data_IF_037377910015
#
_entry.id   IF_037377910015
#
_cell.length_a   1.000
_cell.length_b   1.000
_cell.length_c   1.000
_cell.angle_alpha   90.00
_cell.angle_beta   90.00
_cell.angle_gamma   90.00
#
_symmetry.space_group_name_H-M   'P 1'
#
loop_
_entity.id
_entity.type
_entity.pdbx_description
1 polymer ?
#
# COMPACT_ATOMS: atom_id res chain seq x y z
N UNK A 1 -19.00 -20.33 0.26
CA UNK A 1 -18.37 -20.02 1.34
C UNK A 1 -17.70 -21.10 1.57
N UNK A 2 -16.83 -20.51 1.55
CA UNK A 2 -15.30 -20.97 1.91
C UNK A 2 -14.85 -21.36 3.39
N UNK A 3 -14.68 -22.24 4.28
CA UNK A 3 -14.29 -22.16 5.50
C UNK A 3 -12.39 -22.41 5.26
N UNK A 4 -12.36 -21.24 5.11
CA UNK A 4 -10.80 -20.28 6.00
C UNK A 4 -10.86 -20.69 6.95
N UNK A 5 -10.21 -21.94 7.52
CA UNK A 5 -9.62 -21.64 8.43
C UNK A 5 -8.33 -21.36 8.54
N UNK A 6 -8.02 -20.32 9.50
CA UNK A 6 -7.03 -19.90 9.80
C UNK A 6 -5.60 -20.77 9.51
N UNK A 7 -5.06 -20.95 8.95
CA UNK A 7 -3.92 -21.95 8.59
C UNK A 7 -2.28 -21.33 9.89
N UNK A 8 -2.50 -20.24 9.87
CA UNK A 8 -1.46 -20.05 10.84
C UNK A 8 -2.35 -18.48 11.44
N UNK A 9 -1.58 -17.79 13.36
CA UNK A 9 -2.22 -16.94 13.74
C UNK A 9 -1.94 -15.53 13.53
N UNK A 10 -2.73 -14.66 13.24
CA UNK A 10 -2.21 -13.21 13.11
C UNK A 10 -1.89 -12.53 14.15
N UNK A 11 -1.21 -13.17 14.84
CA UNK A 11 -0.71 -12.75 16.19
C UNK A 11 -0.30 -13.47 17.27
N UNK A 12 0.82 -12.96 17.59
CA UNK A 12 1.29 -13.88 18.72
C UNK A 12 1.52 -13.44 20.27
N UNK A 13 1.34 -13.45 21.26
CA UNK A 13 1.52 -13.04 22.66
C UNK A 13 2.79 -13.12 22.98
N UNK A 14 3.80 -12.51 23.50
CA UNK A 14 5.10 -12.64 24.02
C UNK A 14 5.34 -11.52 25.66
N UNK A 15 5.66 -12.66 26.03
CA UNK A 15 5.89 -11.64 27.88
C UNK A 15 7.28 -10.67 26.96
N UNK A 16 6.79 -9.47 28.25
CA UNK A 16 7.51 -8.58 27.59
C UNK A 16 8.13 -6.99 28.98
N UNK A 17 8.91 -6.57 29.11
CA UNK A 17 9.00 -5.52 30.53
C UNK A 17 9.13 -4.40 29.60
N UNK A 18 7.73 -3.32 29.95
CA UNK A 18 7.40 -2.42 29.66
C UNK A 18 8.17 -1.34 30.62
N UNK A 19 8.95 -0.39 30.10
CA UNK A 19 9.74 0.94 30.77
C UNK A 19 8.81 2.16 30.53
N UNK A 20 8.88 2.67 31.44
CA UNK A 20 8.47 4.24 31.36
C UNK A 20 8.54 5.13 31.92
N UNK A 21 9.15 5.92 31.33
CA UNK A 21 9.78 7.24 31.89
C UNK A 21 8.81 8.70 32.34
N UNK A 22 8.74 8.90 33.59
CA UNK A 22 8.01 9.64 34.09
C UNK A 22 8.80 11.42 33.79
N UNK A 23 8.67 12.44 33.76
CA UNK A 23 9.15 13.57 33.32
C UNK A 23 9.43 14.27 35.28
N UNK A 24 10.19 13.28 35.80
CA UNK A 24 10.26 13.87 37.12
C UNK A 24 12.05 14.06 37.08
N UNK A 25 12.59 15.04 38.42
CA UNK A 25 13.83 15.39 37.87
C UNK A 25 14.97 13.98 38.43
N UNK A 26 14.46 13.05 38.82
CA UNK A 26 15.17 11.33 38.86
C UNK A 26 15.55 10.43 37.65
N UNK A 27 15.04 10.67 36.45
CA UNK A 27 14.86 9.81 35.56
C UNK A 27 15.05 8.57 35.40
N UNK A 28 14.73 7.85 36.40
CA UNK A 28 14.69 6.48 37.03
C UNK A 28 13.22 5.60 36.31
N UNK A 29 13.46 4.72 35.32
CA UNK A 29 12.51 4.37 34.49
C UNK A 29 11.64 3.38 35.68
N UNK A 30 10.29 3.54 35.23
CA UNK A 30 9.49 2.56 36.10
C UNK A 30 9.42 1.51 35.52
N UNK A 31 9.53 -0.23 35.63
CA UNK A 31 9.63 -1.16 35.14
C UNK A 31 8.75 -2.06 35.24
N UNK A 32 7.83 -2.57 34.52
CA UNK A 32 6.56 -3.39 34.67
C UNK A 32 6.40 -4.92 34.06
N UNK A 33 6.25 -5.75 34.26
CA UNK A 33 6.27 -6.65 33.34
C UNK A 33 4.52 -6.59 32.48
N UNK A 34 4.40 -6.92 30.96
CA UNK A 34 3.77 -6.58 30.19
C UNK A 34 3.72 -8.23 29.27
N UNK A 35 2.86 -8.01 28.71
CA UNK A 35 2.31 -9.28 27.37
C UNK A 35 2.16 -8.36 25.94
N UNK A 36 2.75 -8.33 24.92
CA UNK A 36 2.69 -7.58 23.94
C UNK A 36 2.29 -8.68 22.48
N UNK A 37 0.99 -8.44 22.15
CA UNK A 37 0.84 -8.88 20.96
C UNK A 37 1.13 -8.50 19.88
N UNK A 38 2.13 -9.32 19.15
CA UNK A 38 2.86 -9.37 18.28
C UNK A 38 2.86 -10.20 16.57
N UNK A 39 2.82 -8.80 15.55
CA UNK A 39 2.11 -9.77 14.27
C UNK A 39 2.65 -10.69 13.77
N UNK A 40 1.95 -11.78 13.20
CA UNK A 40 2.47 -12.81 12.97
C UNK A 40 2.79 -12.28 11.04
N UNK A 41 3.84 -12.76 10.58
CA UNK A 41 4.42 -12.45 9.49
C UNK A 41 5.11 -14.06 8.38
N UNK A 42 4.20 -14.32 7.47
CA UNK A 42 4.65 -15.71 7.30
C UNK A 42 4.61 -15.44 5.43
N UNK A 43 5.86 -17.09 5.00
CA UNK A 43 6.32 -16.57 3.93
C UNK A 43 4.79 -17.30 3.07
N UNK A 44 4.72 -16.76 1.67
CA UNK A 44 3.19 -16.98 1.08
C UNK A 44 4.05 -16.94 -0.54
N UNK A 45 4.67 -18.72 -0.69
CA UNK A 45 4.90 -18.46 -2.25
C UNK A 45 3.60 -18.78 -3.18
N UNK A 46 3.73 -17.97 -4.02
CA UNK A 46 3.10 -17.27 -5.51
C UNK A 46 3.93 -18.32 -6.42
N UNK A 47 2.65 -19.33 -6.81
CA UNK A 47 2.92 -20.69 -8.09
C UNK A 47 1.99 -20.31 -9.07
N UNK A 48 2.42 -19.92 -10.17
CA UNK A 48 1.27 -19.70 -11.03
C UNK A 48 1.50 -21.34 -12.48
N UNK A 49 0.39 -21.75 -12.48
CA UNK A 49 0.36 -23.18 -13.89
C UNK A 49 1.39 -24.06 -13.24
N UNK A 50 2.39 -23.98 -11.76
CA UNK A 50 2.84 -25.06 -11.07
C UNK A 50 4.19 -24.26 -11.11
N UNK A 51 4.09 -23.05 -11.67
CA UNK A 51 5.67 -22.17 -11.92
C UNK A 51 5.67 -21.47 -10.43
N UNK A 52 6.86 -21.67 -10.11
CA UNK A 52 6.92 -20.95 -8.77
C UNK A 52 7.63 -19.26 -9.33
N UNK A 53 6.83 -17.91 -8.33
CA UNK A 53 7.11 -17.11 -9.53
C UNK A 53 8.04 -15.76 -8.46
N UNK A 54 7.60 -15.96 -7.23
CA UNK A 54 7.76 -15.05 -5.64
C UNK A 54 7.46 -15.73 -4.36
N UNK A 55 8.34 -15.27 -3.42
CA UNK A 55 7.67 -15.34 -2.11
C UNK A 55 7.87 -14.50 -1.59
N UNK A 56 6.50 -13.70 -0.78
CA UNK A 56 6.20 -12.94 0.00
C UNK A 56 5.69 -12.87 1.68
N UNK A 57 6.24 -12.13 2.01
CA UNK A 57 6.25 -12.02 3.56
C UNK A 57 4.90 -11.54 3.78
N UNK A 58 3.92 -12.04 4.21
CA UNK A 58 2.75 -11.34 4.36
C UNK A 58 1.83 -11.88 5.93
N UNK A 59 1.00 -10.97 6.46
CA UNK A 59 -0.18 -11.40 7.35
C UNK A 59 -1.17 -12.31 6.91
N UNK A 60 -0.71 -13.90 7.35
CA UNK A 60 -1.78 -14.88 6.82
C UNK A 60 -3.46 -14.73 6.85
N UNK A 61 -3.72 -13.42 6.76
CA UNK A 61 -4.97 -13.00 6.03
C UNK A 61 -4.88 -12.34 4.93
N UNK A 62 -6.63 -12.71 4.17
CA UNK A 62 -7.30 -12.20 3.39
C UNK A 62 -5.62 -12.51 2.09
N UNK A 63 -5.38 -13.77 2.08
CA UNK A 63 -4.50 -14.38 1.13
C UNK A 63 -5.00 -14.21 -0.67
N UNK A 64 -6.22 -14.91 -0.73
CA UNK A 64 -6.63 -14.56 -2.05
C UNK A 64 -7.01 -13.55 -2.52
N UNK A 65 -7.13 -12.36 -1.56
CA UNK A 65 -7.39 -11.11 -2.45
C UNK A 65 -6.04 -10.67 -2.85
N UNK A 66 -4.94 -10.77 -1.65
CA UNK A 66 -3.57 -10.49 -1.67
C UNK A 66 -2.62 -10.83 -3.50
N UNK A 67 -3.54 -12.38 -3.59
CA UNK A 67 -2.77 -13.16 -5.09
C UNK A 67 -3.55 -12.37 -5.93
N UNK A 68 -4.99 -12.00 -5.84
CA UNK A 68 -5.57 -11.70 -6.99
C UNK A 68 -5.40 -9.72 -7.37
N UNK A 69 -4.98 -9.23 -6.26
CA UNK A 69 -4.54 -7.62 -6.58
C UNK A 69 -2.84 -7.57 -6.81
N UNK A 70 -1.82 -8.55 -6.47
CA UNK A 70 -0.69 -9.07 -6.90
C UNK A 70 0.10 -8.99 -8.30
N UNK A 71 -1.31 -10.39 -8.67
CA UNK A 71 -1.38 -10.50 -10.11
C UNK A 71 -1.90 -9.71 -10.87
N UNK A 72 -2.73 -8.72 -10.32
CA UNK A 72 -2.79 -7.20 -11.37
C UNK A 72 -2.07 -6.45 -11.18
N UNK A 73 -1.85 -5.74 -10.12
CA UNK A 73 -0.80 -4.74 -10.32
C UNK A 73 0.92 -4.69 -10.25
N UNK A 74 1.19 -6.43 -10.72
CA UNK A 74 2.34 -6.97 -11.29
C UNK A 74 2.36 -7.09 -12.80
N UNK A 75 0.74 -6.72 -13.19
CA UNK A 75 0.57 -6.82 -14.70
C UNK A 75 0.94 -8.31 -14.89
N UNK A 76 0.65 -9.04 -14.54
CA UNK A 76 0.47 -10.55 -14.68
C UNK A 76 -0.96 -11.35 -15.18
N UNK A 77 -1.73 -10.19 -14.57
CA UNK A 77 -3.17 -10.75 -15.57
C UNK A 77 -3.85 -9.32 -15.57
N UNK A 78 -4.49 -9.05 -16.80
CA UNK A 78 -5.20 -7.97 -17.00
C UNK A 78 -6.32 -7.68 -16.04
N UNK A 79 -7.00 -9.09 -15.92
CA UNK A 79 -8.60 -8.48 -15.24
C UNK A 79 -8.30 -9.67 -13.89
N UNK A 80 -9.23 -10.01 -13.08
CA UNK A 80 -9.50 -11.54 -12.04
C UNK A 80 -9.93 -12.70 -12.96
N UNK A 81 -10.90 -12.13 -13.89
CA UNK A 81 -11.05 -13.20 -14.48
C UNK A 81 -9.98 -14.00 -15.43
N UNK A 82 -8.99 -13.80 -15.90
CA UNK A 82 -7.79 -14.13 -16.17
C UNK A 82 -7.84 -15.65 -15.04
N UNK A 83 -7.91 -15.05 -13.91
CA UNK A 83 -7.80 -16.11 -12.93
C UNK A 83 -8.41 -17.28 -13.49
N UNK A 84 -8.00 -18.44 -13.41
CA UNK A 84 -9.08 -19.95 -13.75
C UNK A 84 -9.22 -20.11 -12.64
N UNK A 85 -8.46 -20.33 -11.33
CA UNK A 85 -8.30 -21.11 -10.69
C UNK A 85 -7.47 -20.54 -9.42
N UNK A 86 -7.66 -20.35 -8.35
CA UNK A 86 -6.78 -19.50 -6.95
C UNK A 86 -7.29 -20.89 -5.82
N UNK A 87 -6.06 -21.07 -5.49
CA UNK A 87 -6.16 -22.50 -3.84
C UNK A 87 -4.98 -21.81 -3.09
N UNK A 88 -5.03 -21.99 -2.18
CA UNK A 88 -4.11 -21.52 -0.75
C UNK A 88 -4.05 -23.08 0.03
N UNK A 89 -3.05 -22.90 0.50
CA UNK A 89 -2.82 -24.07 0.72
C UNK A 89 -1.47 -24.33 1.97
N UNK A 90 -1.55 -24.16 3.35
CA UNK A 90 0.25 -24.79 3.77
C UNK A 90 0.79 -25.73 3.41
N UNK A 91 1.96 -25.02 3.28
CA UNK A 91 3.38 -25.64 2.86
C UNK A 91 4.05 -25.72 4.07
N UNK A 92 5.58 -26.44 3.97
CA UNK A 92 6.62 -26.53 5.13
C UNK A 92 6.98 -24.91 5.19
N UNK A 93 6.75 -24.86 6.60
CA UNK A 93 7.01 -23.15 6.87
C UNK A 93 5.97 -21.78 6.42
N UNK A 94 5.25 -22.13 5.81
CA UNK A 94 4.53 -20.93 4.84
C UNK A 94 3.14 -21.66 4.56
N UNK A 95 3.06 -20.62 3.49
CA UNK A 95 1.49 -20.64 2.87
C UNK A 95 1.73 -20.88 1.33
N UNK A 96 1.25 -21.28 0.64
CA UNK A 96 1.35 -21.70 -0.85
C UNK A 96 0.12 -21.20 -1.72
N UNK A 97 0.30 -20.16 -2.65
CA UNK A 97 -0.73 -19.70 -3.13
C UNK A 97 -0.65 -20.50 -5.24
N UNK A 98 -1.43 -21.56 -5.23
CA UNK A 98 -1.16 -22.03 -6.49
C UNK A 98 -2.65 -21.60 -7.63
N UNK A 99 -2.03 -20.45 -8.55
CA UNK A 99 -2.45 -19.98 -9.50
C UNK A 99 -2.56 -20.42 -10.50
N UNK A 100 -3.99 -20.45 -11.82
CA UNK A 100 -3.48 -21.12 -12.72
C UNK A 100 -4.62 -20.25 -13.20
N UNK A 101 -3.60 -19.70 -14.72
CA UNK A 101 -4.02 -18.54 -15.53
C UNK A 101 -4.11 -18.77 -16.88
N UNK A 102 -4.65 -18.39 -17.85
CA UNK A 102 -4.56 -18.85 -19.10
C UNK A 102 -3.65 -18.25 -19.78
N UNK A 103 -3.22 -18.87 -21.47
CA UNK A 103 -2.42 -18.97 -22.05
C UNK A 103 -1.95 -17.58 -21.92
N UNK A 104 -2.34 -16.33 -22.44
CA UNK A 104 -1.62 -14.88 -22.59
C UNK A 104 -1.09 -14.77 -21.38
N UNK A 105 -1.98 -14.75 -19.89
CA UNK A 105 -0.99 -14.24 -18.80
C UNK A 105 0.10 -14.93 -18.53
N UNK A 106 -0.02 -16.39 -18.88
CA UNK A 106 0.88 -17.20 -18.45
C UNK A 106 2.24 -16.98 -19.81
N UNK A 107 1.97 -16.55 -20.63
CA UNK A 107 3.23 -15.79 -21.28
C UNK A 107 4.31 -14.58 -20.54
N UNK A 108 3.33 -14.01 -20.12
CA UNK A 108 3.53 -12.89 -19.60
C UNK A 108 4.35 -13.15 -18.23
N UNK A 109 3.70 -13.96 -17.39
CA UNK A 109 4.72 -14.87 -16.53
C UNK A 109 6.07 -15.37 -16.71
N UNK A 110 6.16 -16.55 -17.68
CA UNK A 110 7.64 -17.22 -17.76
C UNK A 110 8.22 -15.94 -18.76
N UNK A 111 8.28 -14.63 -19.26
CA UNK A 111 8.75 -13.72 -19.37
C UNK A 111 9.49 -13.13 -18.54
N UNK A 112 8.34 -12.72 -17.51
CA UNK A 112 9.15 -11.87 -16.03
C UNK A 112 10.24 -13.31 -15.33
N UNK A 113 10.19 -14.31 -15.29
CA UNK A 113 10.06 -15.66 -14.25
C UNK A 113 11.11 -15.63 -15.41
N UNK A 114 11.99 -15.41 -16.70
CA UNK A 114 13.48 -15.88 -17.23
C UNK A 114 14.42 -14.61 -16.70
N UNK A 115 13.94 -13.93 -15.70
CA UNK A 115 15.26 -12.78 -15.94
C UNK A 115 15.79 -13.28 -14.41
N UNK A 116 16.92 -13.19 -14.42
CA UNK A 116 17.71 -13.67 -13.23
C UNK A 116 17.38 -12.35 -12.12
N UNK A 117 17.06 -13.03 -11.11
CA UNK A 117 16.34 -12.29 -9.39
C UNK A 117 17.67 -12.20 -8.80
N UNK A 118 18.56 -11.23 -9.02
CA UNK A 118 19.81 -11.17 -7.75
C UNK A 118 19.28 -10.02 -6.89
N UNK A 119 18.64 -10.90 -5.71
CA UNK A 119 18.08 -9.92 -4.63
C UNK A 119 16.65 -9.03 -4.88
N UNK A 120 15.52 -9.96 -4.58
CA UNK A 120 14.17 -9.50 -4.07
C UNK A 120 13.80 -9.33 -2.62
N UNK A 121 14.24 -7.98 -2.86
CA UNK A 121 13.11 -7.30 -1.76
C UNK A 121 11.91 -7.47 -1.78
N UNK A 122 11.46 -6.70 -1.25
CA UNK A 122 9.84 -6.94 -0.39
C UNK A 122 9.32 -5.66 -1.29
N UNK A 123 9.63 -4.86 -2.04
CA UNK A 123 9.29 -3.77 -2.85
C UNK A 123 8.88 -4.27 -3.96
N UNK A 124 9.14 -5.67 -5.03
CA UNK A 124 8.65 -5.88 -5.92
C UNK A 124 9.76 -5.22 -7.12
N UNK A 125 10.42 -4.03 -7.04
CA UNK A 125 11.50 -3.76 -7.78
C UNK A 125 12.53 -5.01 -8.42
N UNK A 126 12.98 -5.64 -7.49
CA UNK A 126 14.44 -6.17 -8.26
C UNK A 126 13.99 -7.55 -9.08
N UNK A 127 14.64 -7.07 -9.79
CA UNK A 127 15.04 -7.56 -11.47
C UNK A 127 14.00 -7.31 -12.17
N UNK A 128 13.37 -6.06 -12.41
CA UNK A 128 12.30 -5.08 -13.21
C UNK A 128 13.81 -4.45 -13.93
N UNK A 129 13.75 -4.86 -15.25
CA UNK A 129 14.28 -3.93 -16.42
C UNK A 129 14.34 -2.13 -16.04
N UNK A 130 14.77 -1.12 -16.16
CA UNK A 130 14.41 0.25 -15.68
C UNK A 130 13.70 0.93 -17.00
N UNK A 131 13.45 0.69 -18.05
CA UNK A 131 12.58 0.51 -18.57
C UNK A 131 11.28 0.21 -18.67
N UNK A 132 10.91 -1.42 -17.68
CA UNK A 132 9.79 -1.48 -17.94
C UNK A 132 9.14 -1.17 -16.37
N UNK A 133 10.23 -0.43 -15.67
CA UNK A 133 9.80 0.13 -14.28
C UNK A 133 9.01 2.05 -14.85
N UNK A 134 9.55 2.63 -15.59
CA UNK A 134 9.15 3.59 -16.04
C UNK A 134 7.79 3.68 -17.05
N UNK A 135 7.75 2.21 -17.52
CA UNK A 135 6.71 2.09 -18.45
C UNK A 135 4.99 1.97 -17.77
N UNK A 136 5.08 1.14 -16.24
CA UNK A 136 4.37 1.36 -15.18
C UNK A 136 3.64 2.39 -14.85
N UNK A 137 2.71 2.45 -14.80
CA UNK A 137 1.85 3.68 -14.66
C UNK A 137 1.30 5.06 -15.67
N UNK A 138 1.65 4.58 -16.84
CA UNK A 138 1.18 5.07 -18.33
C UNK A 138 -0.31 5.42 -18.57
N UNK A 139 -1.31 4.19 -17.52
CA UNK A 139 -2.27 4.30 -17.53
C UNK A 139 -3.13 5.67 -17.23
N UNK A 140 -3.85 6.21 -18.35
CA UNK A 140 -4.49 7.46 -18.12
C UNK A 140 -5.55 7.44 -16.95
N UNK A 141 -6.18 8.49 -15.98
CA UNK A 141 -6.61 7.96 -15.15
C UNK A 141 -7.49 9.94 -15.29
N UNK A 142 -8.85 9.74 -14.89
CA UNK A 142 -9.34 11.04 -14.59
C UNK A 142 -9.66 10.94 -13.36
N UNK A 143 -8.85 11.82 -12.87
CA UNK A 143 -8.88 12.39 -11.26
C UNK A 143 -9.73 12.99 -10.82
N UNK A 144 -10.39 12.56 -9.32
CA UNK A 144 -11.02 13.50 -8.54
C UNK A 144 -10.21 14.07 -7.52
N UNK A 145 -10.60 15.26 -7.05
CA UNK A 145 -10.19 15.65 -5.85
C UNK A 145 -11.29 15.60 -5.17
N UNK A 146 -10.92 15.11 -3.67
CA UNK A 146 -11.93 14.24 -2.64
C UNK A 146 -11.95 16.00 -1.93
N UNK A 147 -13.21 15.76 -1.43
CA UNK A 147 -13.50 16.94 -0.08
C UNK A 147 -12.65 16.88 1.04
N UNK A 148 -12.17 18.54 1.52
CA UNK A 148 -11.33 18.15 3.04
C UNK A 148 -12.17 17.33 4.10
N UNK A 149 -13.56 17.20 4.11
CA UNK A 149 -14.31 17.03 5.41
C UNK A 149 -14.52 15.42 4.93
N UNK A 150 -14.39 15.16 3.84
CA UNK A 150 -14.78 13.95 3.02
C UNK A 150 -13.05 12.82 4.20
N UNK A 151 -12.28 13.14 3.40
CA UNK A 151 -10.84 12.72 3.96
C UNK A 151 -11.13 13.02 5.58
N UNK A 152 -11.06 13.98 5.85
CA UNK A 152 -11.02 14.14 7.56
C UNK A 152 -12.29 12.87 8.60
N UNK A 153 -13.22 12.62 7.56
CA UNK A 153 -13.76 11.75 8.20
C UNK A 153 -13.59 10.46 8.34
N UNK A 154 -12.90 9.97 6.96
CA UNK A 154 -12.50 8.97 6.60
C UNK A 154 -10.92 8.54 7.53
N UNK A 155 -10.23 9.63 7.86
CA UNK A 155 -8.79 9.39 8.99
C UNK A 155 -9.82 9.03 10.37
N UNK A 156 -10.56 10.19 10.66
CA UNK A 156 -11.80 9.43 12.26
C UNK A 156 -11.44 8.30 12.46
N UNK A 157 -12.16 7.93 11.08
CA UNK A 157 -13.43 6.49 11.23
C UNK A 157 -12.60 5.22 10.94
N UNK A 158 -11.18 5.79 10.18
CA UNK A 158 -10.03 4.97 10.20
C UNK A 158 -9.98 3.33 11.36
N UNK A 159 -9.55 3.70 12.36
CA UNK A 159 -9.33 3.18 13.80
C UNK A 159 -9.54 2.05 14.01
N UNK A 160 -11.01 2.80 13.73
CA UNK A 160 -12.08 1.94 14.09
C UNK A 160 -12.34 0.66 12.82
N UNK A 161 -11.79 0.43 11.74
CA UNK A 161 -11.64 -0.46 10.77
C UNK A 161 -10.70 -1.00 10.56
N UNK A 162 -10.03 -1.07 11.24
CA UNK A 162 -8.64 -1.87 11.20
C UNK A 162 -8.72 -2.97 12.37
N UNK A 163 -9.81 -3.50 11.60
CA UNK A 163 -10.00 -4.75 13.17
C UNK A 163 -8.92 -5.41 13.36
N UNK A 164 -7.58 -6.12 12.56
CA UNK A 164 -6.62 -6.61 12.99
C UNK A 164 -5.42 -6.34 13.78
N UNK A 165 -5.47 -4.60 13.50
CA UNK A 165 -4.16 -3.92 13.85
C UNK A 165 -4.93 -3.29 15.14
N UNK A 166 -6.58 -3.57 15.61
CA UNK A 166 -6.58 -3.12 17.24
C UNK A 166 -6.29 -3.29 18.35
N UNK A 167 -5.69 -5.28 18.16
CA UNK A 167 -5.16 -5.60 19.09
C UNK A 167 -3.31 -6.04 19.31
N UNK A 168 -3.10 -5.79 18.06
CA UNK A 168 -1.36 -5.34 17.31
C UNK A 168 -0.28 -3.86 17.58
N UNK A 169 -1.53 -3.57 17.24
CA UNK A 169 -0.84 -1.95 16.82
C UNK A 169 0.40 -2.01 15.79
N UNK A 170 0.61 -2.64 14.65
CA UNK A 170 2.01 -2.40 13.98
C UNK A 170 1.55 -2.94 12.67
N UNK A 171 0.15 -2.91 12.07
CA UNK A 171 -0.47 -3.30 10.79
C UNK A 171 -0.58 -2.04 10.14
N UNK A 172 0.10 -1.76 8.74
CA UNK A 172 -0.40 -1.45 7.87
C UNK A 172 -1.72 -1.37 7.66
N UNK A 173 -2.61 -0.29 6.54
CA UNK A 173 -4.02 -0.46 6.52
C UNK A 173 -3.78 0.25 4.59
N UNK A 174 -4.91 -0.19 4.42
CA UNK A 174 -5.61 0.51 3.04
C UNK A 174 -6.82 0.16 2.86
N UNK A 175 -7.57 1.60 2.64
CA UNK A 175 -9.13 1.54 3.44
C UNK A 175 -9.59 2.67 1.98
N UNK A 176 -10.76 1.58 1.54
CA UNK A 176 -11.58 2.58 0.38
C UNK A 176 -12.44 3.16 0.91
N UNK A 177 -12.40 4.34 0.49
CA UNK A 177 -13.75 5.08 0.45
C UNK A 177 -14.84 5.27 -0.22
N UNK A 178 -15.92 6.00 -0.13
CA UNK A 178 -16.50 6.84 -1.10
C UNK A 178 -16.37 8.05 -1.00
N UNK A 179 -16.83 9.11 -1.62
CA UNK A 179 -16.52 10.32 -2.56
C UNK A 179 -17.28 11.25 -0.77
N UNK A 180 -17.93 10.67 0.45
CA UNK A 180 -18.48 11.49 0.73
C UNK A 180 -17.75 10.88 2.48
N UNK A 181 -15.88 10.26 2.01
CA UNK A 181 -15.32 10.09 3.21
C UNK A 181 -16.09 8.52 3.69
N UNK A 182 -17.14 7.96 3.78
CA UNK A 182 -17.44 6.56 4.42
C UNK A 182 -16.60 5.40 3.80
N UNK A 183 -15.77 5.38 4.71
CA UNK A 183 -15.18 3.73 4.33
C UNK A 183 -15.52 2.72 4.31
N UNK A 184 -15.49 1.95 3.21
CA UNK A 184 -16.80 0.70 2.46
C UNK A 184 -16.20 -0.46 3.07
N UNK A 185 -14.84 -0.68 2.77
CA UNK A 185 -13.82 -1.83 3.25
C UNK A 185 -12.11 -1.80 3.43
N UNK A 186 -11.56 -2.62 3.95
CA UNK A 186 -10.02 -2.05 4.81
C UNK A 186 -9.51 -3.16 4.43
N UNK A 187 -8.14 -3.42 4.31
CA UNK A 187 -7.23 -4.54 3.86
C UNK A 187 -6.19 -4.30 4.88
N UNK A 188 -5.66 -4.89 5.68
CA UNK A 188 -4.33 -4.80 6.55
C UNK A 188 -3.53 -5.79 6.72
N UNK A 189 -2.31 -5.55 6.61
CA UNK A 189 -0.84 -6.45 7.06
C UNK A 189 0.07 -5.55 7.45
N UNK A 190 1.36 -6.50 7.83
CA UNK A 190 2.74 -6.05 8.31
C UNK A 190 3.65 -4.86 7.03
N UNK A 191 3.31 -5.53 5.41
CA UNK A 191 3.35 -5.07 4.50
C UNK A 191 2.38 -3.69 4.01
N UNK A 192 2.92 -2.68 3.69
CA UNK A 192 2.15 -1.28 3.20
C UNK A 192 1.86 -1.80 1.61
N UNK A 193 3.02 -2.52 1.08
CA UNK A 193 2.17 -2.94 -0.74
C UNK A 193 1.51 -4.04 -0.61
N UNK A 194 1.09 -5.42 0.24
CA UNK A 194 0.73 -6.44 0.69
C UNK A 194 -0.99 -5.67 0.99
N UNK A 195 -0.72 -4.62 2.10
CA UNK A 195 -2.37 -4.30 2.20
C UNK A 195 -3.04 -3.42 1.22
N UNK A 196 -2.40 -2.60 0.47
CA UNK A 196 -2.63 -1.92 -0.91
C UNK A 196 -3.05 -3.40 -2.00
N UNK A 197 -2.45 -4.48 -2.17
CA UNK A 197 -2.77 -5.56 -2.99
C UNK A 197 -3.72 -6.27 -2.91
N UNK A 198 -4.11 -6.33 -1.54
CA UNK A 198 -5.37 -7.31 -0.97
C UNK A 198 -6.77 -6.20 -0.98
N UNK A 199 -6.72 -4.66 -1.04
CA UNK A 199 -7.39 -4.10 -0.98
C UNK A 199 -7.78 -3.95 -2.36
N UNK A 200 -7.01 -3.80 -3.37
CA UNK A 200 -6.94 -3.89 -4.88
C UNK A 200 -7.56 -5.14 -4.91
N UNK A 201 -7.17 -6.44 -4.82
CA UNK A 201 -7.62 -7.60 -5.23
C UNK A 201 -9.05 -7.74 -4.94
N UNK A 202 -9.49 -7.70 -3.33
CA UNK A 202 -10.83 -7.80 -3.27
C UNK A 202 -11.76 -6.64 -3.86
N UNK A 203 -11.52 -5.55 -4.42
CA UNK A 203 -12.48 -4.57 -5.03
C UNK A 203 -12.28 -4.77 -6.13
N UNK A 204 -11.56 -5.93 -7.03
CA UNK A 204 -11.95 -5.90 -8.56
C UNK A 204 -12.16 -7.03 -8.26
N UNK A 205 -12.21 -8.26 -7.38
CA UNK A 205 -12.96 -9.34 -7.23
C UNK A 205 -14.42 -8.82 -7.54
N UNK A 206 -14.73 -7.96 -6.63
CA UNK A 206 -16.31 -7.71 -6.11
C UNK A 206 -16.51 -6.86 -7.06
N UNK A 207 -16.25 -6.20 -8.07
CA UNK A 207 -16.47 -5.17 -8.79
C UNK A 207 -16.76 -3.97 -8.67
N UNK A 208 -16.16 -3.54 -7.37
CA UNK A 208 -15.89 -2.33 -7.41
C UNK A 208 -15.02 -1.15 -8.14
N UNK A 209 -16.09 -0.46 -8.48
CA UNK A 209 -15.32 1.14 -9.57
C UNK A 209 -14.38 1.78 -8.30
N UNK A 210 -13.02 1.72 -8.72
CA UNK A 210 -12.40 2.68 -7.72
C UNK A 210 -11.62 3.96 -8.14
N UNK A 211 -12.68 4.67 -9.41
CA UNK A 211 -12.99 5.96 -10.50
C UNK A 211 -14.18 6.72 -8.90
N UNK A 212 -14.75 6.18 -8.48
CA UNK A 212 -15.84 6.87 -7.55
C UNK A 212 -15.41 6.48 -5.97
N UNK A 213 -14.29 7.47 -5.41
CA UNK A 213 -13.82 7.24 -4.43
C UNK A 213 -12.60 7.88 -3.98
N UNK A 214 -11.70 7.33 -2.69
CA UNK A 214 -10.39 7.53 -2.93
C UNK A 214 -9.83 6.61 -1.50
N UNK A 215 -8.52 5.45 -1.92
CA UNK A 215 -8.09 4.80 -1.10
C UNK A 215 -7.33 5.87 -0.20
N UNK A 216 -7.27 5.44 0.66
CA UNK A 216 -6.42 5.57 2.29
C UNK A 216 -5.78 4.92 2.45
N UNK A 217 -4.56 5.54 3.17
CA UNK A 217 -3.65 4.85 3.30
C UNK A 217 -2.56 5.20 4.71
N UNK A 218 -2.21 4.22 5.38
CA UNK A 218 -1.75 4.56 6.62
C UNK A 218 -0.52 4.58 6.30
N UNK A 219 0.21 4.54 5.48
CA UNK A 219 1.69 4.06 5.22
C UNK A 219 2.34 5.31 4.27
N UNK A 220 3.27 6.05 4.07
CA UNK A 220 4.02 6.75 3.02
C UNK A 220 3.45 6.46 1.70
N UNK A 221 3.37 7.28 0.44
CA UNK A 221 3.54 7.20 -0.92
C UNK A 221 4.37 6.94 -1.28
N UNK A 222 5.50 5.50 -1.85
CA UNK A 222 6.34 5.35 -2.67
C UNK A 222 5.80 5.06 -4.20
N UNK A 223 6.58 5.59 -5.00
CA UNK A 223 6.36 4.72 -6.31
C UNK A 223 5.31 3.92 -6.62
N UNK A 224 6.13 2.74 -5.84
CA UNK A 224 5.20 1.37 -5.92
C UNK A 224 3.69 1.42 -5.99
N UNK A 225 3.72 2.39 -4.64
CA UNK A 225 2.05 2.44 -4.25
C UNK A 225 1.37 3.45 -5.21
N UNK A 226 1.92 4.54 -5.33
CA UNK A 226 1.13 5.34 -7.16
C UNK A 226 1.12 4.41 -8.00
N UNK A 227 1.97 3.55 -8.66
CA UNK A 227 1.93 2.92 -9.70
C UNK A 227 0.60 1.49 -9.50
N UNK A 228 0.43 1.04 -8.28
CA UNK A 228 -0.28 0.23 -7.56
C UNK A 228 -1.59 1.02 -8.03
N UNK A 229 -1.95 1.92 -7.62
CA UNK A 229 -3.35 2.92 -7.35
C UNK A 229 -3.55 3.19 -8.96
N UNK A 230 -2.57 3.47 -9.67
CA UNK A 230 -2.93 4.02 -11.44
C UNK A 230 -3.49 2.80 -11.59
N UNK A 231 -2.51 1.53 -11.88
CA UNK A 231 -3.03 0.02 -12.70
C UNK A 231 -3.93 -0.48 -12.16
N UNK A 232 -4.44 0.03 -10.46
CA UNK A 232 -6.03 -0.55 -10.27
C UNK A 232 -7.29 0.53 -11.13
N UNK A 233 -6.58 1.88 -11.40
CA UNK A 233 -7.10 2.84 -12.17
C UNK A 233 -8.08 3.62 -11.02
N UNK A 234 -7.81 3.86 -9.55
CA UNK A 234 -7.93 4.68 -8.98
C UNK A 234 -7.79 6.06 -8.93
N UNK A 235 -8.96 6.85 -8.61
CA UNK A 235 -9.14 8.52 -9.54
C UNK A 235 -8.38 9.43 -8.23
N UNK A 236 -7.76 8.66 -6.77
CA UNK A 236 -7.39 9.40 -5.86
C UNK A 236 -6.91 8.88 -4.50
N UNK A 237 -5.64 9.04 -3.94
CA UNK A 237 -5.19 8.16 -3.72
C UNK A 237 -4.28 9.46 -2.26
N UNK A 238 -5.05 8.74 -0.97
CA UNK A 238 -5.00 9.79 0.66
C UNK A 238 -3.75 8.97 1.34
N UNK A 239 -2.54 9.87 1.21
CA UNK A 239 -1.44 9.11 2.56
C UNK A 239 -1.87 9.98 3.82
N UNK A 240 -1.28 9.40 5.19
CA UNK A 240 -1.27 9.61 6.01
C UNK A 240 0.16 10.45 6.46
N UNK A 241 1.36 9.83 5.55
CA UNK A 241 2.48 10.30 5.61
C UNK A 241 3.36 11.01 3.80
N UNK A 242 4.24 11.36 4.03
CA UNK A 242 4.54 12.20 3.14
C UNK A 242 4.53 11.40 2.14
N UNK A 243 4.82 11.62 0.42
CA UNK A 243 5.14 10.87 -1.25
C UNK A 243 6.39 10.98 -0.83
N UNK A 244 7.20 10.05 -2.11
CA UNK A 244 8.35 10.51 -2.50
C UNK A 244 7.88 11.37 -3.98
N UNK A 245 9.09 12.07 -4.09
CA UNK A 245 9.40 13.12 -5.47
C UNK A 245 8.74 11.95 -6.61
N UNK A 246 9.36 10.88 -6.48
CA UNK A 246 8.83 10.11 -8.04
C UNK A 246 7.37 9.80 -7.77
N UNK A 247 7.35 9.30 -7.07
CA UNK A 247 5.39 8.96 -6.45
C UNK A 247 4.97 10.40 -6.81
N UNK A 248 4.77 10.90 -6.90
CA UNK A 248 4.23 12.28 -6.98
C UNK A 248 4.60 12.40 -8.85
N UNK A 249 5.65 12.64 -9.33
CA UNK A 249 5.65 13.05 -10.74
C UNK A 249 4.82 11.60 -11.52
N UNK A 250 4.76 10.36 -11.09
CA UNK A 250 4.51 8.82 -11.48
C UNK A 250 2.63 9.53 -11.46
N UNK A 251 1.65 10.13 -10.31
CA UNK A 251 0.65 10.40 -9.84
C UNK A 251 0.16 11.22 -11.17
N UNK A 252 1.03 12.59 -10.97
CA UNK A 252 0.77 13.71 -11.98
C UNK A 252 0.99 13.59 -13.50
N UNK A 253 1.51 12.56 -13.91
CA UNK A 253 1.55 12.00 -15.31
C UNK A 253 0.40 10.98 -15.38
N UNK A 254 0.24 10.12 -14.80
CA UNK A 254 -1.03 9.65 -15.26
C UNK A 254 -2.37 9.90 -14.69
N UNK A 255 -2.24 11.34 -14.24
CA UNK A 255 -4.07 12.01 -13.82
C UNK A 255 -4.52 11.10 -12.43
N UNK A 256 -3.58 10.83 -11.64
CA UNK A 256 -3.71 10.48 -10.07
C UNK A 256 -3.76 11.84 -9.29
N UNK A 257 -4.82 11.88 -8.44
CA UNK A 257 -4.75 12.97 -7.36
C UNK A 257 -4.49 12.11 -6.44
N UNK A 258 -3.09 13.17 -5.92
CA UNK A 258 -2.22 12.19 -4.87
C UNK A 258 -2.70 13.58 -3.92
N UNK A 259 -3.21 12.87 -2.30
CA UNK A 259 -3.26 14.02 -1.21
C UNK A 259 -2.45 13.15 -0.07
N UNK A 260 -1.34 14.15 -0.34
CA UNK A 260 -0.11 13.95 1.14
C UNK A 260 0.44 14.79 1.49
N UNK A 261 1.39 15.05 2.62
CA UNK A 261 0.61 13.98 4.36
C UNK A 261 -0.60 14.86 4.57
N UNK A 262 -1.60 13.74 5.10
CA UNK A 262 -2.31 14.30 6.27
C UNK A 262 -2.29 14.13 7.76
N UNK A 263 -2.56 15.29 8.17
CA UNK A 263 -2.40 15.46 9.80
C UNK A 263 -3.71 15.98 10.19
N UNK A 264 -3.55 15.85 11.51
CA UNK A 264 -4.88 16.66 11.91
C UNK A 264 -5.04 17.98 12.04
N UNK A 265 -4.94 19.01 11.72
CA UNK A 265 -4.69 20.00 11.09
C UNK A 265 -4.07 20.91 9.81
N UNK A 266 -4.15 20.05 9.21
CA UNK A 266 -3.88 20.63 7.78
C UNK A 266 -3.66 18.88 6.83
N UNK A 267 -3.33 18.68 5.10
CA UNK A 267 -3.11 18.12 4.64
C UNK A 267 -2.78 19.13 2.89
N UNK A 268 -1.93 18.40 1.82
CA UNK A 268 -1.68 18.81 1.11
C UNK A 268 -2.02 18.10 -0.15
N UNK A 269 -2.65 18.48 -1.18
CA UNK A 269 -3.21 18.55 -2.31
C UNK A 269 -2.31 18.61 -3.14
N UNK A 270 -1.72 17.15 -4.35
CA UNK A 270 -1.30 17.24 -5.68
C UNK A 270 -2.03 17.01 -6.58
N UNK A 271 -2.73 17.96 -7.83
CA UNK A 271 -3.53 17.54 -8.06
C UNK A 271 -2.66 17.26 -9.74
N UNK A 272 -2.99 16.43 -11.05
CA UNK A 272 -2.36 16.53 -11.97
C UNK A 272 -2.27 18.08 -12.30
N UNK A 273 -1.19 18.34 -13.20
CA UNK A 273 -0.67 19.69 -13.80
C UNK A 273 -1.57 19.39 -15.02
N UNK A 274 -2.72 20.71 -15.19
CA UNK A 274 -3.12 20.74 -16.21
C UNK A 274 -1.91 21.07 -17.16
N UNK A 275 -1.83 20.95 -18.58
CA UNK A 275 -1.01 21.95 -19.22
C UNK A 275 -1.00 23.31 -19.14
N UNK A 276 -0.07 23.86 -18.57
CA UNK A 276 -0.15 25.71 -18.28
C UNK A 276 -1.29 26.18 -19.53
N UNK A 277 -2.10 26.66 -19.11
CA UNK A 277 -2.77 28.15 -19.16
C UNK A 277 -2.81 28.92 -17.98
N UNK A 278 -1.66 29.99 -18.14
CA UNK A 278 -1.90 30.66 -16.74
C UNK A 278 -0.78 30.64 -15.44
N UNK A 279 0.52 30.94 -15.63
CA UNK A 279 0.91 31.28 -14.47
C UNK A 279 2.14 32.25 -15.31
N UNK A 280 1.34 33.09 -16.13
CA UNK A 280 2.39 34.57 -16.08
C UNK A 280 1.42 35.57 -14.64
N UNK A 281 2.57 35.97 -13.96
CA UNK A 281 2.18 37.52 -13.54
C UNK A 281 1.01 37.43 -12.13
N UNK A 282 2.80 36.93 -11.33
CA UNK A 282 2.06 37.95 -10.11
C UNK A 282 3.99 37.31 -9.54
N UNK A 283 5.10 38.44 -9.92
CA UNK A 283 6.09 38.42 -9.47
C UNK A 283 6.12 39.77 -8.72
N UNK A 284 6.01 40.01 -7.18
CA UNK A 284 6.75 40.76 -6.40
C UNK A 284 6.20 40.73 -5.26
N UNK A 285 7.60 40.05 -4.33
CA UNK A 285 7.81 40.14 -2.67
C UNK A 285 8.75 39.10 -2.41
N UNK A 286 9.99 39.63 -2.57
CA UNK A 286 11.02 38.84 -2.00
C UNK A 286 10.85 39.16 -0.53
N UNK A 287 11.08 38.23 0.27
CA UNK A 287 11.62 38.23 1.69
C UNK A 287 13.22 38.22 1.73
N UNK A 288 13.77 39.38 2.27
CA UNK A 288 15.41 39.47 2.57
C UNK A 288 15.77 38.61 3.47
N UNK A 289 16.88 38.18 2.91
CA UNK A 289 18.32 37.08 3.50
C UNK A 289 18.28 37.87 4.67
N UNK A 290 18.10 36.63 5.87
CA UNK A 290 18.95 37.13 7.07
C UNK A 290 20.08 35.81 6.85
N UNK A 291 20.98 36.10 6.76
CA UNK A 291 22.31 35.16 6.95
C UNK A 291 22.93 34.75 8.71
N UNK A 292 23.40 33.83 8.79
CA UNK A 292 23.83 33.46 10.24
C UNK A 292 23.44 32.43 10.79
N UNK A 293 23.63 31.43 10.49
CA UNK A 293 23.77 30.38 11.44
C UNK A 293 24.50 29.02 10.66
N UNK A 294 26.33 28.81 11.51
CA UNK A 294 27.35 28.18 11.46
C UNK A 294 26.51 26.66 11.64
N UNK A 295 27.13 25.65 11.31
CA UNK A 295 27.11 24.18 11.32
C UNK A 295 28.11 23.98 11.25
N UNK A 296 28.20 23.61 12.79
CA UNK A 296 29.78 23.12 13.53
C UNK A 296 29.18 21.18 13.35
N UNK A 297 30.22 20.64 12.98
CA UNK A 297 30.07 18.48 12.70
C UNK A 297 30.30 18.61 14.06
N UNK A 298 29.94 17.19 14.37
CA UNK A 298 30.25 16.30 15.59
C UNK A 298 29.14 15.28 14.89
#
# INVERSE_FOLDING_TARGET
MENNKEIFPISTSYPAKRMTWHNSSDNIPCISEDTLNLAEEVPLALVYNGLDYAVMMITPHNITDFAIGFSLTEGLVQSPSDIKLLSVTSAAGGLRADIRVGAEALRTVLARTRRPIAGRTSCGICGSDMDSLLQRGQKSITGYTPEFSAIRSAVMNLRQHQTLNAGIGMLHAAAWCTVNGQITFTREDVGRHNALDKLIGYGLNNNYDFTNGFCLLTSRCSYEMATKAITAGMSALVSLSAPTALALRTAQQAGLVLVAPVKPDHLCIFSPTTPNSDLATSNNSAPQQNQHAQVTEL
#
